data_IF_963515457507
#
_entry.id   IF_963515457507
#
_cell.length_a   1.000
_cell.length_b   1.000
_cell.length_c   1.000
_cell.angle_alpha   90.00
_cell.angle_beta   90.00
_cell.angle_gamma   90.00
#
_symmetry.space_group_name_H-M   'P 1'
#
loop_
_entity.id
_entity.type
_entity.pdbx_description
1 polymer ?
#
# COMPACT_ATOMS: atom_id res chain seq x y z
N UNK A 1 56.91 -33.72 83.83
CA UNK A 1 56.21 -33.60 82.59
C UNK A 1 54.80 -33.80 82.29
N UNK A 2 54.09 -33.51 82.74
CA UNK A 2 52.61 -34.02 82.72
C UNK A 2 51.94 -33.23 80.85
N UNK A 3 51.47 -34.04 80.05
CA UNK A 3 51.07 -33.51 78.57
C UNK A 3 49.61 -33.00 78.85
N UNK A 4 49.25 -31.68 78.44
CA UNK A 4 47.63 -31.05 78.22
C UNK A 4 46.47 -32.16 78.22
N UNK A 5 45.75 -32.01 78.48
CA UNK A 5 44.71 -33.39 78.20
C UNK A 5 43.83 -32.16 77.15
N UNK A 6 43.51 -33.03 76.22
CA UNK A 6 42.85 -32.14 74.60
C UNK A 6 41.52 -32.43 75.01
N UNK A 7 40.72 -31.20 75.30
CA UNK A 7 39.87 -31.06 75.31
C UNK A 7 39.13 -31.39 74.35
N UNK A 8 37.72 -32.97 74.18
CA UNK A 8 37.35 -33.20 73.62
C UNK A 8 35.78 -32.30 73.40
N UNK A 9 36.07 -31.37 72.51
CA UNK A 9 34.14 -30.50 72.11
C UNK A 9 33.24 -31.38 72.02
N UNK A 10 32.44 -31.39 73.10
CA UNK A 10 31.01 -32.16 72.85
C UNK A 10 30.69 -31.37 71.08
N UNK A 11 30.55 -32.27 70.38
CA UNK A 11 29.64 -32.64 69.19
C UNK A 11 28.09 -32.11 69.48
N UNK A 12 28.02 -31.10 69.30
CA UNK A 12 26.41 -30.73 69.48
C UNK A 12 25.45 -31.41 68.24
N UNK A 13 25.10 -32.27 68.41
CA UNK A 13 24.05 -32.68 67.56
C UNK A 13 22.91 -31.60 67.37
N UNK A 14 22.94 -31.25 65.93
CA UNK A 14 21.83 -30.55 65.60
C UNK A 14 20.36 -30.63 65.85
N UNK A 15 19.81 -29.66 66.87
CA UNK A 15 18.30 -29.90 67.67
C UNK A 15 17.57 -30.12 66.35
N UNK A 16 16.53 -30.73 66.75
CA UNK A 16 15.57 -30.88 65.98
C UNK A 16 14.78 -29.94 65.65
N UNK A 17 14.46 -28.85 66.12
CA UNK A 17 13.98 -27.31 66.00
C UNK A 17 14.89 -27.13 64.69
N UNK A 18 16.15 -26.74 64.82
CA UNK A 18 17.05 -25.92 63.34
C UNK A 18 16.70 -26.78 62.51
N UNK A 19 16.40 -28.44 62.57
CA UNK A 19 15.81 -28.74 61.15
C UNK A 19 14.59 -28.20 60.68
N UNK A 20 13.62 -28.08 61.54
CA UNK A 20 12.39 -27.41 61.35
C UNK A 20 12.48 -26.05 60.43
N UNK A 21 13.22 -25.43 61.42
CA UNK A 21 13.41 -23.87 60.77
C UNK A 21 14.58 -23.71 59.24
N UNK A 22 15.16 -24.42 59.24
CA UNK A 22 16.18 -24.68 58.20
C UNK A 22 15.14 -25.34 56.90
N UNK A 23 14.08 -26.37 57.03
CA UNK A 23 13.34 -26.60 55.84
C UNK A 23 12.26 -25.64 56.12
N UNK A 24 11.98 -25.06 56.89
CA UNK A 24 10.59 -23.83 56.37
C UNK A 24 11.07 -23.03 55.69
N UNK A 25 12.45 -22.10 56.06
CA UNK A 25 13.07 -21.15 55.39
C UNK A 25 13.22 -21.36 54.01
N UNK A 26 14.03 -22.85 53.65
CA UNK A 26 13.73 -23.43 52.30
C UNK A 26 12.30 -23.35 51.52
N UNK A 27 11.77 -23.79 51.71
CA UNK A 27 10.46 -23.93 51.50
C UNK A 27 10.18 -22.67 50.97
N UNK A 28 10.12 -21.83 52.02
CA UNK A 28 9.89 -20.04 51.95
C UNK A 28 10.94 -19.79 50.42
N UNK A 29 11.76 -20.13 50.51
CA UNK A 29 13.11 -19.27 49.82
C UNK A 29 12.48 -20.37 48.20
N UNK A 30 12.53 -21.55 48.26
CA UNK A 30 11.87 -21.95 46.74
C UNK A 30 10.65 -21.67 46.27
N UNK A 31 9.32 -21.34 47.19
CA UNK A 31 8.52 -20.46 46.98
C UNK A 31 8.39 -19.53 46.26
N UNK A 32 9.11 -18.41 46.70
CA UNK A 32 9.10 -17.04 46.24
C UNK A 32 10.30 -17.39 44.65
N UNK A 33 11.10 -18.10 44.51
CA UNK A 33 12.18 -17.83 43.72
C UNK A 33 11.06 -19.07 42.40
N UNK A 34 10.07 -20.25 42.20
CA UNK A 34 8.86 -20.46 41.69
C UNK A 34 8.39 -19.64 41.03
N UNK A 35 7.65 -18.75 42.39
CA UNK A 35 6.88 -17.31 42.25
C UNK A 35 7.10 -16.76 41.02
N UNK A 36 8.36 -16.13 41.49
CA UNK A 36 9.59 -15.11 40.32
C UNK A 36 9.35 -15.86 39.22
N UNK A 37 9.86 -16.51 39.10
CA UNK A 37 10.31 -17.51 37.35
C UNK A 37 8.68 -17.76 37.41
N UNK A 38 7.63 -18.38 37.36
CA UNK A 38 6.26 -18.23 36.89
C UNK A 38 5.70 -17.04 36.17
N UNK A 39 6.06 -15.66 37.41
CA UNK A 39 5.41 -14.43 37.06
C UNK A 39 6.73 -14.30 35.53
N UNK A 40 8.00 -14.70 35.56
CA UNK A 40 8.69 -14.17 34.54
C UNK A 40 8.37 -14.82 32.99
N UNK A 41 8.21 -16.24 33.34
CA UNK A 41 7.36 -16.99 32.13
C UNK A 41 6.19 -16.51 31.56
N UNK A 42 5.56 -16.42 32.14
CA UNK A 42 3.89 -15.68 32.03
C UNK A 42 4.09 -14.01 30.97
N UNK A 43 4.71 -13.44 31.59
CA UNK A 43 5.33 -12.29 30.67
C UNK A 43 6.21 -12.46 29.70
N UNK A 44 6.72 -13.16 29.72
CA UNK A 44 7.43 -13.28 28.57
C UNK A 44 6.80 -14.10 27.28
N UNK A 45 5.30 -14.55 27.80
CA UNK A 45 4.70 -15.70 26.76
C UNK A 45 3.90 -14.56 25.87
N UNK A 46 3.33 -13.41 27.04
CA UNK A 46 2.47 -12.28 26.83
C UNK A 46 2.84 -10.89 26.27
N UNK A 47 4.40 -11.25 26.50
CA UNK A 47 5.53 -10.32 25.29
C UNK A 47 5.99 -10.87 24.10
N UNK A 48 5.73 -12.21 24.06
CA UNK A 48 6.21 -13.19 23.11
C UNK A 48 4.71 -12.63 21.67
N UNK A 49 3.53 -12.94 21.78
CA UNK A 49 2.46 -13.05 21.60
C UNK A 49 2.18 -11.56 20.96
N UNK A 50 2.44 -10.41 21.74
CA UNK A 50 1.96 -9.04 21.52
C UNK A 50 3.04 -8.64 20.21
N UNK A 51 4.27 -8.99 20.27
CA UNK A 51 5.73 -8.91 19.21
C UNK A 51 5.21 -9.39 18.26
N UNK A 52 4.39 -10.34 17.97
CA UNK A 52 4.53 -11.15 16.63
C UNK A 52 3.05 -10.59 16.28
N UNK A 53 2.32 -9.78 16.84
CA UNK A 53 0.78 -9.18 16.45
C UNK A 53 1.23 -7.78 15.85
N UNK A 54 1.99 -7.19 16.17
CA UNK A 54 3.22 -5.99 15.64
C UNK A 54 4.01 -6.08 14.31
N UNK A 55 4.51 -7.66 14.41
CA UNK A 55 5.45 -7.58 13.34
C UNK A 55 4.66 -8.39 12.19
N UNK A 56 3.45 -8.64 12.41
CA UNK A 56 2.72 -8.94 11.28
C UNK A 56 2.20 -7.55 10.74
N UNK A 57 1.24 -6.67 11.36
CA UNK A 57 1.11 -5.39 10.98
C UNK A 57 1.77 -4.84 10.68
N UNK A 58 2.68 -4.60 11.11
CA UNK A 58 4.25 -4.06 10.33
C UNK A 58 4.49 -4.07 8.89
N UNK A 59 4.68 -5.25 8.96
CA UNK A 59 5.01 -6.35 8.06
C UNK A 59 3.63 -5.65 6.76
N UNK A 60 2.32 -5.90 7.02
CA UNK A 60 1.21 -5.81 6.13
C UNK A 60 1.32 -4.30 5.66
N UNK A 61 1.19 -3.25 7.06
CA UNK A 61 1.90 -1.82 6.20
C UNK A 61 2.76 -1.48 5.59
N UNK A 62 4.15 -1.95 5.55
CA UNK A 62 5.42 -2.15 4.34
C UNK A 62 4.54 -2.54 3.29
N UNK A 63 3.87 -3.82 3.06
CA UNK A 63 3.49 -4.34 2.01
C UNK A 63 2.39 -2.83 1.15
N UNK A 64 1.53 -2.55 1.71
CA UNK A 64 0.63 -1.59 1.40
C UNK A 64 1.33 -0.32 0.97
N UNK A 65 2.88 -0.27 1.82
CA UNK A 65 3.25 1.12 0.89
C UNK A 65 4.29 0.80 -0.31
N UNK A 66 4.60 -0.51 -0.34
CA UNK A 66 5.64 -1.05 -1.69
C UNK A 66 4.68 -1.29 -2.73
N UNK A 67 3.32 -1.24 -2.70
CA UNK A 67 2.05 -1.72 -3.37
C UNK A 67 1.61 0.39 -3.92
N UNK A 68 1.76 0.49 -2.91
CA UNK A 68 1.06 2.14 -3.19
C UNK A 68 2.39 2.93 -3.92
N UNK A 69 4.04 2.29 -3.92
CA UNK A 69 5.11 3.07 -4.70
C UNK A 69 5.15 2.62 -6.02
N UNK A 70 4.14 1.27 -6.43
CA UNK A 70 4.15 0.92 -7.55
C UNK A 70 2.84 1.04 -8.31
N UNK A 71 2.23 2.50 -8.25
CA UNK A 71 1.03 2.63 -9.03
C UNK A 71 1.41 3.05 -10.51
N UNK A 72 0.55 3.01 -11.08
CA UNK A 72 0.76 3.50 -12.50
C UNK A 72 -0.20 4.54 -12.48
N UNK A 73 0.42 5.42 -13.09
CA UNK A 73 -0.09 6.85 -13.65
C UNK A 73 -1.23 6.69 -14.97
N UNK A 74 -2.11 7.29 -15.03
CA UNK A 74 -3.33 7.18 -16.16
C UNK A 74 -2.04 7.50 -17.62
N UNK A 75 -1.07 8.29 -17.66
CA UNK A 75 -0.20 8.27 -18.36
C UNK A 75 0.72 7.30 -18.92
N UNK A 76 1.36 6.01 -17.53
CA UNK A 76 2.24 4.72 -18.21
C UNK A 76 1.82 4.35 -19.03
N UNK A 77 0.53 4.29 -19.76
CA UNK A 77 -0.05 2.81 -20.69
C UNK A 77 0.12 3.69 -22.05
N UNK A 78 0.87 2.88 -22.87
CA UNK A 78 0.66 3.70 -24.31
C UNK A 78 -0.57 3.44 -24.95
N UNK A 79 -1.50 2.68 -24.29
CA UNK A 79 -2.97 1.57 -24.60
C UNK A 79 -3.70 3.30 -25.14
N UNK A 80 -3.32 4.69 -25.00
CA UNK A 80 -4.26 5.54 -25.57
C UNK A 80 -3.43 5.77 -27.25
N UNK A 81 -4.07 5.22 -27.90
CA UNK A 81 -4.12 5.30 -29.42
C UNK A 81 -3.71 6.56 -29.42
N UNK A 82 -2.40 7.01 -29.98
CA UNK A 82 -2.37 8.63 -30.03
C UNK A 82 -3.03 8.46 -31.79
N UNK A 83 -4.11 9.62 -31.38
CA UNK A 83 -5.01 9.97 -32.93
C UNK A 83 -4.18 11.01 -33.29
N UNK A 84 -3.87 9.76 -34.46
CA UNK A 84 -2.68 10.65 -36.51
C UNK A 84 -3.50 11.54 -36.24
N UNK A 85 -4.13 12.35 -36.17
CA UNK A 85 -3.97 13.80 -36.97
C UNK A 85 -3.53 13.08 -37.89
N UNK A 86 -4.28 13.46 -39.46
CA UNK A 86 -3.51 13.57 -40.89
C UNK A 86 -3.75 11.66 -41.68
N UNK A 87 -4.04 10.95 -41.57
CA UNK A 87 -4.26 10.66 -42.84
C UNK A 87 -5.46 10.21 -43.59
N UNK A 88 -5.96 11.81 -44.50
CA UNK A 88 -6.52 11.72 -45.78
C UNK A 88 -6.77 10.98 -46.83
N UNK A 89 -6.65 9.49 -46.59
CA UNK A 89 -6.90 9.01 -47.79
C UNK A 89 -8.49 8.17 -47.81
N UNK A 90 -8.92 8.65 -48.66
CA UNK A 90 -10.01 7.87 -49.65
C UNK A 90 -10.78 7.17 -49.07
N UNK A 91 -10.87 6.74 -47.92
CA UNK A 91 -12.05 5.74 -47.39
C UNK A 91 -12.54 5.96 -46.10
N UNK A 92 -13.98 6.37 -46.38
CA UNK A 92 -14.60 6.80 -45.15
C UNK A 92 -14.75 6.19 -44.11
N UNK A 93 -14.14 6.02 -43.40
CA UNK A 93 -13.88 5.18 -41.97
C UNK A 93 -14.31 5.98 -41.02
N UNK A 94 -15.44 6.67 -40.42
CA UNK A 94 -15.71 7.49 -39.52
C UNK A 94 -15.41 7.25 -37.90
N UNK A 95 -14.66 7.43 -38.00
CA UNK A 95 -13.37 7.54 -36.67
C UNK A 95 -14.72 8.55 -35.63
N UNK A 96 -15.78 8.05 -35.33
CA UNK A 96 -16.24 8.24 -33.95
C UNK A 96 -15.49 7.97 -32.34
N UNK A 97 -15.31 9.47 -32.11
CA UNK A 97 -14.48 9.32 -31.03
C UNK A 97 -14.95 8.28 -29.62
N UNK A 98 -14.42 7.38 -29.28
CA UNK A 98 -15.16 6.45 -28.16
C UNK A 98 -14.03 6.83 -27.57
N UNK A 99 -13.91 7.52 -26.45
CA UNK A 99 -13.08 8.19 -25.45
C UNK A 99 -13.20 7.20 -23.99
N UNK A 100 -14.53 6.29 -24.26
CA UNK A 100 -14.71 5.49 -22.55
C UNK A 100 -13.89 4.19 -23.01
N UNK A 101 -12.59 4.42 -22.93
CA UNK A 101 -11.98 3.28 -22.74
C UNK A 101 -11.94 2.53 -21.40
N UNK A 102 -12.69 1.31 -20.86
CA UNK A 102 -13.08 1.03 -19.34
C UNK A 102 -11.89 0.73 -19.40
N UNK A 103 -10.31 0.20 -19.69
CA UNK A 103 -9.21 0.21 -18.93
C UNK A 103 -8.10 1.69 -18.36
N UNK A 104 -9.39 2.49 -17.91
CA UNK A 104 -8.79 3.71 -17.51
C UNK A 104 -7.94 2.78 -16.66
N UNK A 105 -6.77 3.92 -16.53
CA UNK A 105 -5.49 3.58 -15.08
C UNK A 105 -5.98 4.98 -14.26
N UNK A 106 -7.03 4.39 -13.15
CA UNK A 106 -7.12 5.46 -12.06
C UNK A 106 -6.34 5.45 -10.87
N UNK A 107 -6.71 6.44 -9.98
CA UNK A 107 -6.71 6.29 -8.87
C UNK A 107 -7.73 7.16 -7.96
N UNK A 108 -8.52 6.20 -7.19
CA UNK A 108 -9.59 6.62 -6.08
C UNK A 108 -9.37 6.66 -4.70
N UNK A 109 -9.11 7.31 -4.01
CA UNK A 109 -9.81 6.89 -2.50
C UNK A 109 -10.14 7.71 -1.60
N UNK A 110 -10.47 7.09 -0.35
CA UNK A 110 -10.84 7.94 0.58
C UNK A 110 -10.65 8.04 1.61
N UNK A 111 -10.81 8.75 3.43
CA UNK A 111 -9.95 8.42 4.46
C UNK A 111 -9.85 6.95 4.77
N UNK A 112 -10.63 5.79 4.24
CA UNK A 112 -10.55 4.36 4.86
C UNK A 112 -10.50 3.41 3.63
N UNK A 113 -10.31 3.95 2.81
CA UNK A 113 -10.10 2.90 1.61
C UNK A 113 -9.11 4.10 0.31
N UNK A 114 -8.06 3.06 -0.12
CA UNK A 114 -7.82 3.60 -1.55
C UNK A 114 -7.53 2.43 -2.50
N UNK A 115 -8.10 2.37 -3.76
CA UNK A 115 -7.85 2.13 -5.08
C UNK A 115 -6.79 2.43 -5.97
N UNK A 116 -6.22 1.51 -6.64
CA UNK A 116 -5.43 2.00 -8.07
C UNK A 116 -4.81 0.88 -8.63
N UNK A 117 -3.98 1.04 -9.78
CA UNK A 117 -3.78 -0.05 -10.67
C UNK A 117 -2.26 0.02 -10.40
N UNK A 118 -1.62 -1.25 -10.10
CA UNK A 118 -0.38 -1.46 -9.65
C UNK A 118 0.01 -2.53 -10.74
N UNK A 119 1.86 -2.01 -11.09
CA UNK A 119 2.39 -3.47 -11.69
C UNK A 119 2.76 -4.54 -10.53
N UNK A 120 2.62 -5.91 -10.85
CA UNK A 120 2.70 -6.67 -9.74
C UNK A 120 3.68 -8.44 -11.05
N UNK A 121 4.57 -8.38 -10.26
CA UNK A 121 5.49 -9.50 -10.51
C UNK A 121 4.75 -10.82 -9.67
N UNK A 122 4.55 -11.62 -10.87
CA UNK A 122 4.17 -12.72 -10.39
C UNK A 122 5.47 -13.79 -10.71
N UNK A 123 5.61 -14.47 -9.65
CA UNK A 123 6.62 -15.62 -9.55
C UNK A 123 6.19 -16.58 -10.16
N UNK A 124 5.90 -16.81 -11.51
CA UNK A 124 5.67 -18.40 -12.24
C UNK A 124 6.84 -18.86 -13.09
N UNK A 125 7.18 -20.05 -13.31
CA UNK A 125 7.58 -20.84 -13.81
C UNK A 125 7.19 -21.20 -15.44
N UNK A 126 6.47 -20.50 -15.75
CA UNK A 126 5.82 -20.61 -17.25
C UNK A 126 5.22 -19.41 -17.82
N UNK A 127 5.04 -18.74 -17.27
CA UNK A 127 4.39 -17.56 -17.72
C UNK A 127 5.02 -15.95 -18.12
N UNK A 128 4.91 -14.89 -18.25
CA UNK A 128 4.90 -14.01 -17.69
C UNK A 128 5.29 -13.43 -16.85
N UNK A 129 6.28 -12.74 -16.03
CA UNK A 129 6.20 -13.13 -15.03
C UNK A 129 5.44 -11.39 -14.10
N UNK A 130 4.62 -11.10 -14.98
CA UNK A 130 4.10 -9.48 -14.86
C UNK A 130 2.81 -9.63 -14.95
N UNK A 131 2.13 -8.66 -14.22
CA UNK A 131 0.88 -8.24 -14.37
C UNK A 131 0.35 -7.02 -14.12
N UNK A 132 -0.60 -6.35 -14.63
CA UNK A 132 -1.25 -4.86 -13.82
C UNK A 132 -2.74 -5.19 -13.65
N UNK A 133 -2.45 -4.65 -12.35
CA UNK A 133 -3.96 -5.20 -11.16
C UNK A 133 -4.27 -3.83 -10.74
N UNK A 134 -5.73 -3.75 -11.16
CA UNK A 134 -6.67 -3.22 -9.60
C UNK A 134 -6.77 -3.38 -8.78
N UNK A 135 -6.64 -2.82 -7.84
CA UNK A 135 -6.31 -3.52 -6.45
C UNK A 135 -7.31 -2.27 -5.37
N UNK A 136 -7.88 -2.94 -4.39
CA UNK A 136 -8.48 -1.98 -3.30
C UNK A 136 -7.27 -2.00 -2.04
N UNK A 137 -7.21 -1.53 -1.04
CA UNK A 137 -7.12 -1.63 0.25
C UNK A 137 -8.09 -0.76 0.84
N UNK A 138 -8.90 -1.59 2.01
CA UNK A 138 -9.74 -1.36 3.37
C UNK A 138 -9.52 -2.30 4.34
N UNK A 139 -10.32 -1.79 5.52
CA UNK A 139 -9.96 -2.45 6.68
C UNK A 139 -11.33 -3.42 6.76
N UNK A 140 -11.65 -4.68 6.71
CA UNK A 140 -13.29 -5.31 6.90
C UNK A 140 -13.72 -5.34 8.21
N UNK A 141 -14.83 -6.07 8.47
CA UNK A 141 -16.17 -5.91 9.62
C UNK A 141 -14.92 -6.29 10.67
N UNK A 142 -13.94 -7.49 10.70
CA UNK A 142 -13.56 -8.58 11.19
C UNK A 142 -12.38 -7.83 11.75
N UNK A 143 -12.32 -6.37 11.17
CA UNK A 143 -10.71 -5.69 11.89
C UNK A 143 -9.60 -6.38 11.06
N UNK A 144 -9.50 -6.82 9.98
CA UNK A 144 -8.14 -7.29 8.64
C UNK A 144 -8.31 -5.93 7.77
N UNK A 145 -7.03 -5.59 7.47
CA UNK A 145 -6.55 -5.30 6.50
C UNK A 145 -6.72 -6.09 5.23
N UNK A 146 -7.17 -5.70 4.34
CA UNK A 146 -7.41 -6.68 3.02
C UNK A 146 -7.30 -5.66 1.64
N UNK A 147 -6.68 -6.38 0.99
CA UNK A 147 -6.18 -6.10 -0.38
C UNK A 147 -7.24 -7.45 -1.37
N UNK A 148 -8.42 -6.15 -2.09
CA UNK A 148 -9.03 -6.80 -2.80
C UNK A 148 -8.24 -6.80 -4.43
N UNK A 149 -8.40 -7.41 -5.26
CA UNK A 149 -7.93 -7.56 -6.57
C UNK A 149 -9.10 -7.42 -7.36
N UNK A 150 -9.68 -6.38 -8.13
CA UNK A 150 -10.62 -6.52 -9.41
C UNK A 150 -10.45 -7.38 -10.45
N UNK A 151 -9.40 -6.86 -11.20
CA UNK A 151 -8.85 -7.27 -12.67
C UNK A 151 -7.62 -7.10 -12.91
N UNK A 152 -7.01 -7.66 -14.19
CA UNK A 152 -6.04 -7.64 -14.59
C UNK A 152 -6.27 -6.86 -16.23
N UNK A 153 -5.65 -5.79 -16.24
CA UNK A 153 -5.77 -5.09 -17.23
C UNK A 153 -5.14 -5.31 -18.33
N UNK A 154 -4.38 -6.36 -18.32
CA UNK A 154 -3.38 -7.29 -19.27
C UNK A 154 -4.18 -8.10 -20.18
N UNK A 155 -4.95 -8.92 -19.32
CA UNK A 155 -6.12 -10.04 -19.55
C UNK A 155 -7.06 -9.03 -20.42
N UNK A 156 -7.87 -8.18 -20.14
CA UNK A 156 -8.88 -7.55 -20.44
C UNK A 156 -8.37 -7.03 -21.62
N UNK A 157 -7.04 -6.40 -21.57
CA UNK A 157 -7.09 -6.07 -23.14
C UNK A 157 -6.49 -7.00 -24.23
N UNK A 158 -6.04 -8.45 -23.70
CA UNK A 158 -5.68 -9.40 -24.70
C UNK A 158 -7.14 -10.02 -25.00
N UNK A 159 -8.22 -10.04 -24.39
CA UNK A 159 -9.61 -10.14 -24.47
C UNK A 159 -10.35 -8.78 -25.44
N UNK A 160 -9.71 -8.06 -25.27
CA UNK A 160 -10.70 -7.16 -26.03
C UNK A 160 -10.21 -7.24 -27.43
N UNK A 161 -8.75 -7.59 -27.90
CA UNK A 161 -7.87 -7.48 -29.12
C UNK A 161 -8.43 -9.13 -29.99
N UNK A 162 -8.60 -9.64 -29.20
CA UNK A 162 -9.54 -11.06 -29.39
C UNK A 162 -10.29 -10.55 -30.16
N UNK A 163 -11.26 -10.22 -29.47
CA UNK A 163 -12.80 -9.70 -29.89
C UNK A 163 -12.42 -8.84 -30.90
N UNK A 164 -11.99 -7.88 -30.92
CA UNK A 164 -12.07 -7.02 -32.37
C UNK A 164 -10.89 -7.71 -33.53
N UNK A 165 -10.21 -8.79 -33.18
CA UNK A 165 -9.84 -9.68 -34.67
C UNK A 165 -10.69 -10.79 -34.92
N UNK A 166 -11.92 -11.07 -34.07
CA UNK A 166 -12.79 -11.34 -34.52
C UNK A 166 -13.73 -11.15 -35.26
N UNK A 167 -14.31 -9.80 -35.01
CA UNK A 167 -15.29 -8.82 -35.40
C UNK A 167 -14.53 -8.61 -37.03
N UNK A 168 -13.27 -8.52 -37.22
CA UNK A 168 -12.80 -8.27 -38.46
C UNK A 168 -12.50 -9.23 -39.47
N UNK A 169 -12.84 -10.81 -39.33
CA UNK A 169 -12.74 -11.64 -39.96
C UNK A 169 -14.23 -12.14 -40.30
N UNK A 170 -15.37 -11.57 -40.03
CA UNK A 170 -16.59 -11.29 -39.65
C UNK A 170 -16.93 -10.75 -41.29
N UNK A 171 -18.01 -11.16 -42.23
CA UNK A 171 -18.14 -10.51 -43.22
C UNK A 171 -19.16 -9.11 -42.93
N UNK A 172 -18.76 -7.96 -43.71
CA UNK A 172 -19.22 -6.72 -43.58
C UNK A 172 -20.76 -6.39 -43.20
N UNK A 173 -21.46 -7.68 -43.29
CA UNK A 173 -22.72 -7.30 -43.09
C UNK A 173 -23.25 -7.86 -41.50
N UNK A 174 -22.37 -8.68 -40.90
CA UNK A 174 -22.68 -9.46 -40.02
C UNK A 174 -21.54 -9.29 -38.92
N UNK A 175 -20.48 -7.86 -39.26
CA UNK A 175 -20.20 -7.24 -38.47
C UNK A 175 -21.02 -6.44 -37.30
N UNK A 176 -20.70 -6.92 -35.64
CA UNK A 176 -22.12 -6.61 -34.86
C UNK A 176 -21.13 -4.87 -34.35
N UNK A 177 -21.80 -4.12 -34.44
CA UNK A 177 -21.35 -3.02 -33.60
C UNK A 177 -21.46 -3.10 -31.57
N UNK A 178 -21.58 -4.32 -31.59
CA UNK A 178 -21.49 -4.45 -30.28
C UNK A 178 -20.16 -3.99 -29.62
N UNK A 179 -19.80 -3.14 -28.64
CA UNK A 179 -19.10 -2.46 -28.25
C UNK A 179 -18.03 -3.75 -27.31
N UNK A 180 -16.98 -3.78 -27.54
CA UNK A 180 -16.46 -5.06 -26.50
C UNK A 180 -16.50 -4.28 -25.07
N UNK A 181 -17.40 -4.49 -24.60
CA UNK A 181 -18.28 -4.72 -23.09
C UNK A 181 -16.96 -5.69 -22.45
N UNK A 182 -15.81 -4.79 -21.61
CA UNK A 182 -15.20 -5.77 -20.61
C UNK A 182 -16.78 -6.07 -19.87
N UNK A 183 -16.81 -6.79 -18.78
CA UNK A 183 -17.76 -7.00 -18.03
C UNK A 183 -16.84 -5.93 -16.62
N UNK A 184 -16.95 -4.80 -17.14
CA UNK A 184 -16.23 -3.82 -16.68
C UNK A 184 -16.67 -3.10 -15.19
N UNK A 185 -18.15 -3.45 -15.09
CA UNK A 185 -19.35 -3.49 -14.26
C UNK A 185 -19.41 -4.43 -13.23
N UNK A 186 -18.88 -5.61 -13.66
CA UNK A 186 -18.24 -7.03 -12.86
C UNK A 186 -17.11 -7.48 -12.57
N UNK A 187 -15.87 -6.71 -13.17
CA UNK A 187 -14.42 -6.86 -12.67
C UNK A 187 -14.27 -8.33 -13.90
N UNK A 188 -12.95 -8.71 -14.06
CA UNK A 188 -12.76 -9.76 -14.95
C UNK A 188 -12.72 -11.31 -13.69
N UNK A 189 -12.85 -10.74 -12.84
CA UNK A 189 -14.10 -11.80 -11.95
C UNK A 189 -15.01 -11.04 -11.43
N UNK A 190 -16.31 -12.37 -11.10
CA UNK A 190 -17.61 -11.75 -10.52
C UNK A 190 -17.51 -11.63 -9.24
N UNK A 191 -16.22 -11.71 -8.35
CA UNK A 191 -16.02 -10.93 -7.01
C UNK A 191 -14.23 -10.68 -7.20
N UNK A 192 -13.97 -9.73 -6.26
CA UNK A 192 -12.41 -9.37 -6.21
C UNK A 192 -12.11 -10.48 -5.53
N UNK A 193 -10.32 -11.03 -5.73
CA UNK A 193 -9.93 -11.65 -4.83
C UNK A 193 -9.34 -11.36 -3.59
N UNK A 194 -9.81 -11.35 -2.58
CA UNK A 194 -9.77 -10.89 -1.08
C UNK A 194 -8.49 -11.73 -0.70
N UNK A 195 -7.36 -10.87 0.00
CA UNK A 195 -6.18 -11.09 0.41
C UNK A 195 -5.86 -10.51 1.58
N UNK A 196 -6.16 -11.32 3.09
CA UNK A 196 -5.75 -10.87 4.34
C UNK A 196 -3.97 -10.39 3.92
N UNK A 197 -4.23 -9.05 4.55
CA UNK A 197 -2.68 -8.52 4.96
C UNK A 197 -2.25 -8.19 5.96
N UNK A 198 -2.67 -8.09 6.52
CA UNK A 198 -2.75 -8.09 8.23
C UNK A 198 -4.48 -8.17 8.99
N UNK A 199 -3.82 -8.94 10.52
CA UNK A 199 -5.09 -8.95 11.38
C UNK A 199 -4.82 -7.92 12.51
N UNK A 200 -6.21 -7.47 13.23
CA UNK A 200 -5.75 -6.92 14.30
C UNK A 200 -5.95 -5.14 14.18
N UNK A 201 -6.53 -4.95 13.21
CA UNK A 201 -6.35 -3.66 12.40
C UNK A 201 -8.19 -2.68 12.72
N UNK A 202 -7.82 -1.42 13.71
CA UNK A 202 -9.24 -1.20 13.89
C UNK A 202 -9.65 -0.13 13.51
N UNK A 203 -8.43 0.42 12.29
CA UNK A 203 -8.77 1.42 11.27
C UNK A 203 -7.19 1.85 10.36
N UNK A 204 -7.61 1.91 9.50
CA UNK A 204 -6.60 2.82 8.75
C UNK A 204 -7.23 4.22 7.79
N UNK A 205 -6.44 4.74 7.74
CA UNK A 205 -6.38 6.51 6.81
C UNK A 205 -5.30 6.31 6.44
N UNK A 206 -6.43 6.85 5.23
CA UNK A 206 -5.40 7.99 4.19
C UNK A 206 -6.01 9.31 4.27
N UNK A 207 -4.84 10.06 3.58
CA UNK A 207 -4.54 11.55 2.86
C UNK A 207 -3.50 11.47 2.06
N UNK A 208 -3.73 12.67 1.31
CA UNK A 208 -3.27 12.70 -0.34
C UNK A 208 -2.87 14.01 -0.77
N UNK A 209 -1.57 14.52 -0.83
CA UNK A 209 -0.92 15.49 -1.08
C UNK A 209 -0.64 15.79 -1.94
N UNK A 210 -0.89 17.33 -2.90
CA UNK A 210 -1.78 17.34 -4.17
C UNK A 210 -0.29 18.19 -4.88
N UNK A 211 0.63 18.69 -3.73
CA UNK A 211 1.63 19.49 -4.01
C UNK A 211 1.58 20.78 -3.06
N UNK A 212 0.37 21.16 -3.09
CA UNK A 212 0.07 22.22 -2.15
C UNK A 212 -0.62 22.01 -0.58
N UNK A 213 -1.30 21.00 -0.67
CA UNK A 213 -2.27 21.02 0.80
C UNK A 213 -2.54 19.10 0.41
N UNK A 214 -3.19 18.90 2.21
CA UNK A 214 -3.26 17.28 2.40
C UNK A 214 -4.82 17.18 2.19
N UNK A 215 -5.21 16.66 1.43
CA UNK A 215 -7.01 16.18 1.14
C UNK A 215 -7.32 14.65 1.83
N UNK A 216 -8.38 14.80 2.19
CA UNK A 216 -8.99 13.28 2.67
C UNK A 216 -9.65 12.30 1.85
N UNK A 217 -10.03 12.89 0.42
CA UNK A 217 -10.08 11.88 -0.47
C UNK A 217 -9.21 12.54 -1.85
N UNK A 218 -9.34 11.50 -2.58
CA UNK A 218 -8.58 11.66 -4.20
C UNK A 218 -9.43 10.94 -5.38
N UNK A 219 -10.06 11.98 -6.43
CA UNK A 219 -9.18 10.96 -7.72
C UNK A 219 -8.91 11.80 -8.69
N UNK A 220 -7.92 10.48 -9.30
CA UNK A 220 -7.06 10.91 -10.26
C UNK A 220 -7.65 11.50 -11.96
N UNK A 221 -8.89 11.59 -11.68
CA UNK A 221 -10.08 12.22 -13.36
C UNK A 221 -10.28 13.13 -12.66
N UNK A 222 -10.77 14.12 -11.60
CA UNK A 222 -11.13 15.07 -11.35
C UNK A 222 -10.12 16.29 -12.02
N UNK A 223 -11.36 17.01 -12.83
CA UNK A 223 -10.88 18.34 -13.58
C UNK A 223 -10.45 19.36 -12.98
N UNK A 224 -9.10 19.82 -12.85
CA UNK A 224 -9.28 21.06 -12.07
C UNK A 224 -8.54 22.43 -13.31
N UNK A 225 -8.34 23.31 -12.92
CA UNK A 225 -8.23 24.82 -13.54
C UNK A 225 -6.88 24.86 -13.28
N UNK A 226 -6.32 24.72 -14.75
CA UNK A 226 -4.68 24.86 -14.77
C UNK A 226 -3.98 25.89 -13.86
N UNK A 227 -2.83 26.15 -13.24
CA UNK A 227 -2.59 26.90 -12.25
C UNK A 227 -2.12 28.41 -13.04
N UNK A 228 -1.96 28.44 -14.34
CA UNK A 228 -1.66 29.40 -15.22
C UNK A 228 -2.79 30.02 -15.48
N UNK A 229 -4.37 28.92 -15.82
CA UNK A 229 -5.82 30.17 -15.51
C UNK A 229 -6.21 30.15 -14.71
N UNK A 230 -6.02 29.95 -13.57
CA UNK A 230 -6.73 30.15 -12.20
C UNK A 230 -6.53 32.08 -11.77
N UNK A 231 -6.25 33.20 -12.33
CA UNK A 231 -6.62 34.27 -12.26
C UNK A 231 -7.26 34.48 -13.75
N UNK A 232 -7.46 33.58 -14.28
CA UNK A 232 -8.72 34.52 -15.19
C UNK A 232 -10.02 34.45 -15.08
N UNK A 233 -10.74 35.63 -15.67
CA UNK A 233 -11.91 35.54 -15.55
C UNK A 233 -12.53 33.79 -15.98
N UNK A 234 -13.68 33.64 -15.53
CA UNK A 234 -14.51 32.14 -15.85
C UNK A 234 -15.14 32.33 -17.54
N UNK A 235 -15.01 33.68 -17.87
CA UNK A 235 -15.51 33.82 -19.02
C UNK A 235 -14.16 33.75 -20.43
N UNK A 236 -13.14 33.78 -19.83
CA UNK A 236 -12.13 33.53 -20.64
C UNK A 236 -11.45 32.14 -20.41
N UNK A 237 -12.01 31.26 -19.38
CA UNK A 237 -11.53 30.26 -19.46
C UNK A 237 -11.39 29.16 -20.75
N UNK A 238 -11.05 28.46 -21.28
CA UNK A 238 -11.26 27.36 -22.26
C UNK A 238 -11.08 26.02 -21.88
N UNK A 239 -11.50 24.60 -22.87
CA UNK A 239 -11.26 23.51 -22.63
C UNK A 239 -9.53 23.25 -22.07
N UNK A 240 -8.83 23.96 -22.98
CA UNK A 240 -7.11 24.11 -23.02
C UNK A 240 -6.98 24.41 -21.42
N UNK A 241 -7.72 24.95 -20.63
CA UNK A 241 -7.17 25.15 -19.30
C UNK A 241 -7.81 24.44 -18.34
N UNK A 242 -8.40 23.34 -18.71
CA UNK A 242 -8.69 21.96 -18.01
C UNK A 242 -7.39 21.07 -18.15
N UNK A 243 -7.35 20.67 -16.56
CA UNK A 243 -6.22 19.47 -16.52
C UNK A 243 -6.45 18.85 -15.62
N UNK A 244 -6.55 17.35 -15.57
CA UNK A 244 -7.01 16.08 -14.60
C UNK A 244 -5.50 16.49 -13.61
N UNK A 245 -5.98 16.35 -12.81
CA UNK A 245 -5.34 16.63 -11.33
C UNK A 245 -3.90 15.45 -11.49
N UNK A 246 -4.49 13.96 -11.75
CA UNK A 246 -3.37 12.90 -12.09
C UNK A 246 -3.42 12.55 -10.17
N UNK A 247 -2.34 11.75 -10.20
CA UNK A 247 -2.20 11.04 -9.02
C UNK A 247 -1.81 12.03 -7.96
N UNK A 248 -1.67 11.68 -6.59
CA UNK A 248 -1.29 12.42 -5.55
C UNK A 248 0.21 12.25 -5.53
N UNK A 249 0.90 13.38 -5.04
CA UNK A 249 2.28 13.18 -5.02
C UNK A 249 3.35 12.41 -4.07
N UNK A 250 2.10 12.64 -2.55
CA UNK A 250 2.41 11.83 -1.16
C UNK A 250 1.21 10.97 -1.05
N UNK A 251 1.37 10.22 -0.15
CA UNK A 251 0.41 9.24 0.31
C UNK A 251 0.66 9.36 1.67
N UNK A 252 -0.14 9.55 3.24
CA UNK A 252 -0.06 9.52 4.45
C UNK A 252 -0.67 8.20 4.62
N UNK A 253 -0.63 7.33 5.35
CA UNK A 253 -1.15 6.19 5.81
C UNK A 253 -1.23 6.20 7.21
N UNK A 254 -2.29 6.24 7.78
CA UNK A 254 -2.21 6.09 9.41
C UNK A 254 -2.91 4.51 9.05
N UNK A 255 -2.50 3.65 10.44
CA UNK A 255 -2.98 2.29 10.54
C UNK A 255 -3.00 1.90 12.49
N UNK A 256 -4.47 2.00 12.54
CA UNK A 256 -4.61 2.11 14.42
C UNK A 256 -5.37 0.71 14.41
N UNK A 257 -3.94 -0.04 15.18
CA UNK A 257 -4.20 -1.56 15.82
C UNK A 257 -5.47 -1.58 17.11
N UNK A 258 -6.21 -2.51 17.50
CA UNK A 258 -6.36 -3.39 18.29
C UNK A 258 -5.55 -2.97 19.64
N UNK A 259 -6.04 -2.12 20.38
CA UNK A 259 -4.85 -1.95 21.62
C UNK A 259 -4.47 -0.39 21.29
N UNK A 260 -5.02 0.36 20.59
CA UNK A 260 -4.79 2.02 20.18
C UNK A 260 -3.01 2.08 19.94
N UNK A 261 -2.60 0.89 19.57
CA UNK A 261 -1.10 1.01 18.93
C UNK A 261 -1.17 2.32 17.58
N UNK A 262 -0.33 3.05 17.32
CA UNK A 262 -0.18 3.52 15.80
C UNK A 262 0.77 3.65 14.82
N UNK A 263 1.01 2.88 13.99
CA UNK A 263 1.72 3.15 13.15
C UNK A 263 1.36 4.18 11.91
N UNK A 264 1.90 5.77 11.49
CA UNK A 264 1.66 6.38 10.93
C UNK A 264 3.04 6.92 9.34
N UNK A 265 2.97 7.05 8.52
CA UNK A 265 4.17 6.60 7.29
C UNK A 265 3.22 7.56 6.33
N UNK A 266 4.45 8.16 5.67
CA UNK A 266 4.39 9.61 4.09
C UNK A 266 5.08 8.16 3.28
N UNK A 267 4.68 8.20 2.16
CA UNK A 267 5.27 7.60 0.93
C UNK A 267 5.16 8.34 -0.14
N UNK A 268 6.15 8.29 -0.78
CA UNK A 268 5.76 8.81 -2.71
C UNK A 268 5.07 7.52 -3.20
N UNK A 269 4.26 8.94 -4.39
CA UNK A 269 4.52 8.11 -5.37
C UNK A 269 4.89 8.48 -6.46
N UNK A 270 5.81 7.45 -7.51
CA UNK A 270 6.62 7.81 -7.68
C UNK A 270 6.09 8.08 -9.62
N UNK A 271 4.73 7.37 -9.77
CA UNK A 271 4.40 7.81 -11.13
C UNK A 271 3.41 8.93 -11.02
N UNK A 272 3.47 9.79 -10.05
CA UNK A 272 2.84 10.97 -9.73
C UNK A 272 3.62 12.27 -10.61
N UNK A 273 5.01 11.74 -10.66
CA UNK A 273 5.26 12.91 -11.18
C UNK A 273 5.78 12.90 -12.98
N UNK A 274 5.45 11.61 -13.25
CA UNK A 274 5.14 11.06 -14.96
C UNK A 274 4.12 11.77 -15.51
N UNK A 275 3.11 12.32 -14.77
CA UNK A 275 1.65 13.34 -15.17
C UNK A 275 2.50 14.43 -15.63
N UNK A 276 3.42 15.03 -15.41
CA UNK A 276 4.27 16.03 -15.56
C UNK A 276 5.09 15.95 -16.82
N UNK A 277 5.18 14.73 -17.40
CA UNK A 277 6.17 14.02 -18.02
C UNK A 277 5.73 13.97 -19.47
N UNK A 278 4.09 12.71 -19.25
CA UNK A 278 3.21 12.86 -20.38
C UNK A 278 2.67 14.29 -21.19
N UNK A 279 2.43 14.96 -20.37
CA UNK A 279 1.92 16.52 -21.22
C UNK A 279 3.10 17.13 -21.93
N UNK A 280 4.13 16.84 -21.72
CA UNK A 280 5.33 17.79 -22.51
C UNK A 280 6.33 16.71 -22.89
N UNK A 281 6.14 15.46 -24.12
CA UNK A 281 7.03 15.16 -24.46
C UNK A 281 8.11 14.22 -24.49
N UNK A 282 9.01 13.51 -25.67
CA UNK A 282 10.08 12.87 -25.52
C UNK A 282 10.23 11.69 -24.60
N UNK A 283 10.60 10.20 -24.89
CA UNK A 283 10.98 9.18 -23.72
C UNK A 283 12.82 9.45 -23.54
N UNK A 284 13.03 10.87 -23.76
CA UNK A 284 14.55 11.49 -22.90
C UNK A 284 13.88 11.73 -21.41
N UNK A 285 13.08 12.09 -21.23
CA UNK A 285 12.73 13.00 -20.28
C UNK A 285 12.03 12.07 -18.95
N UNK A 286 12.33 10.88 -19.00
CA UNK A 286 11.90 10.05 -17.85
C UNK A 286 12.96 9.85 -16.96
N UNK A 287 14.34 10.28 -17.72
CA UNK A 287 15.64 9.89 -16.81
C UNK A 287 15.73 10.84 -16.41
N UNK A 288 15.47 12.21 -16.19
CA UNK A 288 15.83 13.36 -15.67
C UNK A 288 14.39 13.83 -14.54
N UNK A 289 13.22 13.25 -14.63
CA UNK A 289 12.27 13.33 -13.51
C UNK A 289 12.07 13.01 -12.58
N UNK A 290 12.70 11.49 -13.08
CA UNK A 290 13.20 10.48 -12.04
C UNK A 290 14.58 10.85 -10.80
N UNK A 291 15.43 11.68 -11.36
CA UNK A 291 16.79 12.37 -10.53
C UNK A 291 16.30 13.49 -9.72
N UNK A 292 15.10 14.38 -10.18
CA UNK A 292 14.37 15.27 -9.99
C UNK A 292 13.71 15.33 -8.71
N UNK A 293 13.01 14.10 -8.53
CA UNK A 293 11.95 13.94 -7.79
C UNK A 293 12.52 13.13 -6.66
N UNK A 294 14.01 12.12 -7.02
CA UNK A 294 14.66 12.23 -5.73
C UNK A 294 15.45 12.71 -4.97
N UNK A 295 16.04 14.04 -5.91
CA UNK A 295 16.63 14.51 -4.84
C UNK A 295 15.44 15.82 -4.10
N UNK A 296 14.09 16.31 -4.88
CA UNK A 296 13.62 17.29 -4.01
C UNK A 296 12.51 16.14 -2.54
N UNK A 297 12.63 15.03 -2.52
CA UNK A 297 12.40 14.01 -1.75
C UNK A 297 13.57 13.84 -0.72
N UNK A 298 14.64 14.25 -0.77
CA UNK A 298 15.77 14.51 0.53
C UNK A 298 15.53 15.97 1.01
N UNK A 299 14.97 16.59 0.12
CA UNK A 299 15.06 18.12 0.40
C UNK A 299 13.62 18.04 1.54
N UNK A 300 12.54 17.28 1.19
CA UNK A 300 11.24 17.25 2.13
C UNK A 300 11.69 16.55 3.22
N UNK A 301 12.60 15.48 3.16
CA UNK A 301 12.69 14.35 4.48
C UNK A 301 13.73 15.68 4.91
N UNK A 302 14.74 16.35 4.96
CA UNK A 302 15.44 17.30 5.60
C UNK A 302 14.55 18.29 6.24
N UNK A 303 13.85 19.09 5.60
CA UNK A 303 12.28 20.01 6.12
C UNK A 303 11.72 18.84 7.27
N UNK A 304 11.07 17.71 7.09
CA UNK A 304 9.96 17.17 7.77
C UNK A 304 10.85 16.70 8.96
N UNK A 305 11.90 16.20 8.63
CA UNK A 305 13.12 15.65 9.98
C UNK A 305 13.75 16.60 10.98
N UNK A 306 13.72 18.19 10.54
CA UNK A 306 14.14 19.11 11.13
C UNK A 306 13.68 19.55 12.86
N UNK A 307 12.49 18.97 12.59
CA UNK A 307 11.39 19.35 14.02
C UNK A 307 11.70 18.92 15.39
N UNK A 308 12.66 17.49 15.51
CA UNK A 308 12.56 16.62 16.87
C UNK A 308 14.24 16.89 17.34
N UNK A 309 14.81 18.07 17.55
CA UNK A 309 15.66 17.99 18.43
C UNK A 309 15.55 19.42 19.30
N UNK A 310 14.85 19.01 20.26
CA UNK A 310 14.64 19.92 21.44
C UNK A 310 13.67 19.83 22.49
N UNK A 311 13.79 18.77 23.40
CA UNK A 311 13.04 18.84 24.84
C UNK A 311 13.35 17.17 25.18
#
# INVERSE_FOLDING_TARGET
MIPPRASTRPASGFTLIELLLAITIFILVIGTIYASLAGATQALLLGKENMERFQLSRAGMNRLITDLRKSLSPASLPFREEEKEGFEGELGFVEEEDDDSELQVTFVGDSNQVQFVLRQELSSDKGPSLDIREVRYRVDDEGKLIKEIFRSLLIARLEELVFRRQQQRLPEGERTRDRFFTDAERGIFENPITQVVCENVKQVQFRYFDGQEWRDSWDSEEVVINEYARDLPEEELTEEDEEKIGLPRLVQVELILVGEVRFDTITDIPAADLNAVGARGNESDFGSALRASRDRLNRLRERAGGGRRRR
#
